data_IF_341067290009
#
_entry.id   IF_341067290009
#
_cell.length_a   1.000
_cell.length_b   1.000
_cell.length_c   1.000
_cell.angle_alpha   90.00
_cell.angle_beta   90.00
_cell.angle_gamma   90.00
#
_symmetry.space_group_name_H-M   'P 1'
#
loop_
_entity.id
_entity.type
_entity.pdbx_description
1 polymer ?
#
# COMPACT_ATOMS: atom_id res chain seq x y z
N UNK A 1 26.42 8.78 -10.84
CA UNK A 1 25.00 9.39 -10.96
C UNK A 1 24.34 7.71 -10.31
N UNK A 2 23.88 8.38 -9.13
CA UNK A 2 23.86 7.65 -7.77
C UNK A 2 22.79 7.44 -7.12
N UNK A 3 21.66 6.38 -7.06
CA UNK A 3 20.56 6.13 -5.87
C UNK A 3 21.16 6.53 -4.04
N UNK A 4 20.88 7.49 -3.81
CA UNK A 4 21.20 7.77 -2.71
C UNK A 4 19.70 7.72 -1.53
N UNK A 5 20.20 6.95 -0.37
CA UNK A 5 19.24 6.41 1.11
C UNK A 5 19.71 7.83 2.32
N UNK A 6 19.31 8.74 1.88
CA UNK A 6 20.26 9.39 3.09
C UNK A 6 19.03 10.34 3.53
N UNK A 7 17.55 10.65 3.18
CA UNK A 7 16.85 11.57 3.72
C UNK A 7 16.43 11.23 4.58
N UNK A 8 16.24 12.19 5.81
CA UNK A 8 16.07 11.66 7.42
C UNK A 8 15.44 13.16 8.15
N UNK A 9 14.82 14.23 7.15
CA UNK A 9 13.69 15.14 7.71
C UNK A 9 12.97 15.83 6.86
N UNK A 10 12.37 15.01 6.06
CA UNK A 10 11.23 15.50 5.58
C UNK A 10 10.46 14.77 5.56
N UNK A 11 9.29 15.63 5.15
CA UNK A 11 7.78 15.78 5.75
C UNK A 11 7.12 15.05 4.64
N UNK A 12 6.81 13.54 5.57
CA UNK A 12 6.37 12.19 4.38
C UNK A 12 4.88 12.14 5.18
N UNK A 13 4.52 13.27 5.29
CA UNK A 13 2.55 13.34 5.72
C UNK A 13 1.73 12.85 4.52
N UNK A 14 1.03 12.08 4.90
CA UNK A 14 0.40 11.61 3.70
C UNK A 14 -1.68 11.96 4.30
N UNK A 15 -2.09 12.69 3.25
CA UNK A 15 -3.78 13.15 3.90
C UNK A 15 -4.33 11.83 4.22
N UNK A 16 -4.88 11.62 5.27
CA UNK A 16 -6.12 11.42 5.26
C UNK A 16 -7.31 11.71 4.66
N UNK A 17 -8.30 10.91 3.09
CA UNK A 17 -9.28 11.48 2.77
C UNK A 17 -10.11 10.39 2.37
N UNK A 18 -11.73 10.68 3.31
CA UNK A 18 -12.34 9.11 2.95
C UNK A 18 -11.80 8.49 3.51
N UNK A 19 -11.01 8.45 4.58
CA UNK A 19 -10.46 7.51 5.47
C UNK A 19 -9.41 6.50 4.55
N UNK A 20 -8.79 7.50 4.19
CA UNK A 20 -7.87 6.24 2.86
C UNK A 20 -6.65 7.29 3.06
N UNK A 21 -5.23 6.50 3.39
CA UNK A 21 -3.87 7.21 2.77
C UNK A 21 -3.17 5.86 2.45
N UNK A 22 -2.36 5.92 1.63
CA UNK A 22 -1.65 5.44 1.01
C UNK A 22 0.03 5.59 0.50
N UNK A 23 0.89 4.66 0.32
CA UNK A 23 1.81 4.90 -0.10
C UNK A 23 2.80 3.74 -0.70
N UNK A 24 3.70 3.53 -1.88
CA UNK A 24 3.75 2.58 -2.97
C UNK A 24 5.45 2.57 -2.93
N UNK A 25 6.11 2.17 -2.14
CA UNK A 25 7.75 2.64 -2.09
C UNK A 25 8.04 1.76 -3.34
N UNK A 26 7.63 0.57 -4.04
CA UNK A 26 8.17 -0.23 -5.55
C UNK A 26 8.25 0.62 -6.13
N UNK A 27 6.21 1.10 -6.93
CA UNK A 27 6.80 2.21 -7.84
C UNK A 27 7.66 3.57 -7.91
N UNK A 28 7.52 3.95 -6.86
CA UNK A 28 9.12 5.07 -5.94
C UNK A 28 10.27 4.94 -6.49
N UNK A 29 10.50 3.45 -6.00
CA UNK A 29 12.08 3.18 -6.45
C UNK A 29 11.99 3.31 -8.24
N UNK A 30 11.09 2.53 -8.44
CA UNK A 30 11.00 2.04 -9.84
C UNK A 30 11.25 3.54 -10.64
N UNK A 31 10.13 4.32 -10.00
CA UNK A 31 10.78 5.80 -11.04
C UNK A 31 11.73 6.44 -10.69
N UNK A 32 12.17 6.47 -9.33
CA UNK A 32 13.38 6.96 -8.98
C UNK A 32 15.03 6.76 -10.07
N UNK A 33 14.54 4.90 -10.10
CA UNK A 33 15.97 4.75 -10.69
C UNK A 33 15.77 4.96 -11.85
N UNK A 34 14.73 4.45 -12.60
CA UNK A 34 14.54 5.59 -13.90
C UNK A 34 15.16 6.83 -14.14
N UNK A 35 14.95 7.46 -13.37
CA UNK A 35 15.67 9.27 -13.41
C UNK A 35 16.79 8.91 -12.88
N UNK A 36 17.31 8.48 -12.30
CA UNK A 36 18.96 8.44 -12.19
C UNK A 36 19.63 7.95 -13.26
N UNK A 37 19.06 6.37 -13.88
CA UNK A 37 20.11 5.97 -15.14
C UNK A 37 19.70 6.98 -16.45
N UNK A 38 19.13 8.27 -16.04
CA UNK A 38 18.85 9.18 -17.17
C UNK A 38 19.84 10.44 -16.65
N UNK A 39 20.47 10.38 -15.57
CA UNK A 39 21.72 11.15 -15.58
C UNK A 39 21.31 12.03 -13.93
N UNK A 40 20.37 11.81 -13.25
CA UNK A 40 20.04 12.11 -11.83
C UNK A 40 20.61 11.55 -10.66
N UNK A 41 21.18 12.09 -9.99
CA UNK A 41 21.16 11.91 -8.66
C UNK A 41 19.75 12.16 -7.80
N UNK A 42 19.27 10.43 -7.12
CA UNK A 42 18.04 10.76 -6.21
C UNK A 42 17.75 10.23 -4.91
N UNK A 43 17.52 11.36 -3.92
CA UNK A 43 17.67 10.85 -2.65
C UNK A 43 16.29 10.18 -2.57
N UNK A 44 16.57 9.16 -1.78
CA UNK A 44 15.44 8.71 -1.27
C UNK A 44 15.33 8.37 0.46
N UNK A 45 14.09 7.62 1.05
CA UNK A 45 14.19 7.44 2.18
C UNK A 45 14.76 6.14 2.68
N UNK A 46 15.14 6.36 4.10
CA UNK A 46 16.15 5.02 4.07
C UNK A 46 15.50 3.48 4.20
N UNK A 47 14.39 3.82 4.58
CA UNK A 47 13.46 2.36 4.40
C UNK A 47 12.71 2.02 3.69
N UNK A 48 13.27 2.68 2.23
CA UNK A 48 13.00 2.26 1.05
C UNK A 48 14.38 1.90 0.46
N UNK A 49 15.04 1.75 1.40
CA UNK A 49 16.72 0.82 1.14
C UNK A 49 16.41 -0.51 0.69
N UNK A 50 16.22 -1.13 -0.10
CA UNK A 50 16.08 -2.78 0.10
C UNK A 50 15.81 -3.56 -1.30
N UNK A 51 15.73 -5.29 -0.93
CA UNK A 51 15.64 -5.89 -2.52
C UNK A 51 14.06 -6.06 -2.99
N UNK A 52 14.10 -5.25 -4.31
CA UNK A 52 12.66 -4.98 -4.61
C UNK A 52 11.72 -6.23 -5.01
N UNK A 53 10.73 -6.61 -4.90
CA UNK A 53 10.17 -8.37 -5.47
C UNK A 53 10.25 -8.01 -7.10
N UNK A 54 11.01 -9.29 -7.40
CA UNK A 54 11.14 -9.41 -8.56
C UNK A 54 9.41 -9.36 -9.27
N UNK A 55 8.60 -10.24 -8.59
CA UNK A 55 7.28 -10.47 -9.06
C UNK A 55 7.09 -8.80 -9.52
N UNK A 56 6.94 -7.69 -8.55
CA UNK A 56 5.90 -6.39 -9.26
C UNK A 56 7.18 -5.95 -9.66
N UNK A 57 8.35 -6.12 -10.15
CA UNK A 57 9.04 -5.45 -11.00
C UNK A 57 8.98 -5.94 -12.75
N UNK A 58 8.43 -6.59 -12.57
CA UNK A 58 8.33 -7.42 -13.84
C UNK A 58 6.12 -6.56 -14.44
N UNK A 59 6.19 -6.38 -13.14
CA UNK A 59 4.34 -6.40 -13.74
C UNK A 59 4.36 -4.74 -13.81
N UNK A 60 6.00 -3.95 -13.96
CA UNK A 60 5.44 -2.45 -13.83
C UNK A 60 6.00 -2.05 -15.13
N UNK A 61 5.51 -0.98 -15.13
CA UNK A 61 5.42 -0.19 -16.58
C UNK A 61 6.48 1.15 -16.19
N UNK A 62 7.18 1.44 -17.03
CA UNK A 62 8.19 2.87 -16.59
C UNK A 62 8.34 3.48 -18.11
N UNK A 63 7.51 4.66 -17.79
CA UNK A 63 7.69 5.72 -19.34
C UNK A 63 7.88 6.68 -18.65
N UNK A 64 9.42 7.54 -19.77
CA UNK A 64 9.45 8.29 -19.65
C UNK A 64 9.31 9.59 -20.81
N UNK A 65 8.78 10.77 -20.45
CA UNK A 65 8.62 11.63 -21.44
C UNK A 65 9.60 13.07 -21.83
N UNK A 66 10.15 12.87 -22.81
CA UNK A 66 11.44 14.01 -22.70
C UNK A 66 11.27 15.50 -22.46
N UNK A 67 11.63 16.34 -22.46
CA UNK A 67 11.22 18.01 -22.61
C UNK A 67 12.76 18.56 -22.80
N UNK A 68 12.75 18.75 -23.78
CA UNK A 68 14.44 19.46 -24.60
C UNK A 68 15.83 18.71 -24.06
N UNK A 69 16.13 17.41 -23.74
CA UNK A 69 17.23 17.07 -23.41
C UNK A 69 17.27 16.78 -22.23
N UNK A 70 16.26 17.10 -21.06
CA UNK A 70 16.09 16.32 -19.94
C UNK A 70 14.81 15.56 -19.52
N UNK A 71 14.82 14.54 -18.73
CA UNK A 71 13.38 13.74 -18.73
C UNK A 71 12.63 14.64 -17.60
N UNK A 72 11.46 15.12 -17.89
CA UNK A 72 10.56 16.15 -17.41
C UNK A 72 9.55 15.35 -16.86
N UNK A 73 9.43 13.42 -17.12
CA UNK A 73 8.48 13.09 -16.27
C UNK A 73 8.86 11.62 -16.39
N UNK A 74 8.64 10.70 -14.86
CA UNK A 74 9.40 9.31 -15.35
C UNK A 74 7.87 9.13 -14.39
N UNK A 75 7.28 8.21 -15.26
CA UNK A 75 6.02 7.47 -14.56
C UNK A 75 6.13 6.03 -14.47
N UNK A 76 5.54 5.67 -12.95
CA UNK A 76 6.30 4.30 -12.71
C UNK A 76 5.01 3.40 -12.27
N UNK A 77 4.13 2.64 -13.03
CA UNK A 77 3.06 2.17 -12.88
C UNK A 77 3.30 0.40 -12.56
N UNK A 78 2.53 0.59 -11.54
CA UNK A 78 2.61 -1.43 -11.05
C UNK A 78 1.16 -1.94 -11.25
N UNK A 79 0.69 -2.81 -11.96
CA UNK A 79 -0.70 -3.24 -11.87
C UNK A 79 -0.46 -4.74 -11.73
N UNK A 80 -0.79 -5.46 -10.57
CA UNK A 80 -0.74 -6.57 -10.21
C UNK A 80 -1.81 -7.79 -10.81
N UNK A 81 -2.40 -6.97 -11.75
CA UNK A 81 -3.53 -7.92 -12.67
C UNK A 81 -4.75 -8.30 -10.94
N UNK A 82 -5.31 -9.30 -11.98
CA UNK A 82 -5.98 -9.96 -11.08
C UNK A 82 -5.10 -10.59 -10.00
N UNK A 83 -5.14 -10.84 -8.48
CA UNK A 83 -4.71 -12.00 -7.86
C UNK A 83 -5.78 -12.44 -7.29
N UNK A 84 -5.60 -13.80 -6.70
CA UNK A 84 -6.46 -14.75 -6.32
C UNK A 84 -5.77 -15.23 -5.40
N UNK A 85 -7.08 -15.40 -4.38
CA UNK A 85 -6.77 -16.22 -2.77
C UNK A 85 -5.66 -17.76 -3.05
N UNK A 86 -4.76 -17.84 -2.26
CA UNK A 86 -4.56 -19.05 -2.38
C UNK A 86 -5.32 -20.14 -1.41
N UNK A 87 -6.27 -20.57 -1.91
CA UNK A 87 -7.32 -21.02 -1.02
C UNK A 87 -6.75 -22.34 -0.71
N UNK A 88 -5.56 -22.45 -0.29
CA UNK A 88 -5.06 -23.83 0.44
C UNK A 88 -6.36 -24.41 0.56
N UNK A 89 -6.55 -24.51 2.23
CA UNK A 89 -7.77 -25.18 2.92
C UNK A 89 -9.02 -24.47 3.27
N UNK A 90 -8.87 -22.75 2.75
CA UNK A 90 -9.92 -21.81 2.92
C UNK A 90 -10.71 -21.80 2.28
N UNK A 91 -12.24 -21.08 2.05
CA UNK A 91 -13.32 -20.92 1.20
C UNK A 91 -13.54 -19.29 1.42
N UNK A 92 -13.07 -18.43 0.90
CA UNK A 92 -13.01 -16.98 1.26
C UNK A 92 -15.16 -16.88 0.95
N UNK A 93 -15.46 -16.22 1.92
CA UNK A 93 -16.58 -16.28 1.50
C UNK A 93 -17.54 -14.23 2.19
N UNK A 94 -18.30 -14.32 1.32
CA UNK A 94 -18.71 -13.20 2.13
C UNK A 94 -19.53 -12.94 3.01
N UNK A 95 -19.30 -11.92 3.60
CA UNK A 95 -19.97 -12.13 5.09
C UNK A 95 -20.37 -9.92 5.79
N UNK A 96 -21.41 -10.21 6.34
CA UNK A 96 -21.98 -9.13 7.18
C UNK A 96 -20.90 -9.22 8.70
N UNK A 97 -20.51 -8.07 8.60
CA UNK A 97 -20.10 -7.91 10.00
C UNK A 97 -19.86 -6.61 10.71
N UNK A 98 -19.99 -6.71 12.29
CA UNK A 98 -20.26 -5.02 12.87
C UNK A 98 -18.77 -4.52 12.86
N UNK A 99 -18.81 -3.21 12.39
CA UNK A 99 -17.38 -2.87 12.61
C UNK A 99 -16.84 -1.53 13.92
N UNK A 100 -16.49 -1.51 13.89
CA UNK A 100 -15.56 -0.72 15.70
C UNK A 100 -16.53 0.75 16.09
N UNK A 101 -17.28 1.16 14.77
CA UNK A 101 -18.26 2.18 14.93
C UNK A 101 -19.49 1.73 14.94
N UNK A 102 -19.36 0.43 15.30
CA UNK A 102 -21.43 -0.11 15.26
C UNK A 102 -21.69 -0.79 14.13
N UNK A 103 -21.08 -0.31 12.79
CA UNK A 103 -21.76 -0.36 11.73
C UNK A 103 -21.88 -1.53 10.85
N UNK A 104 -22.77 -2.04 10.53
CA UNK A 104 -22.43 -2.99 9.14
C UNK A 104 -21.98 -3.29 8.47
N UNK A 105 -21.02 -3.83 8.05
CA UNK A 105 -19.89 -3.83 6.64
C UNK A 105 -19.68 -4.53 5.87
N UNK A 106 -19.16 -4.66 4.93
CA UNK A 106 -19.05 -5.95 4.41
C UNK A 106 -17.81 -6.50 4.37
N UNK A 107 -17.57 -7.85 4.35
CA UNK A 107 -16.30 -8.53 5.06
C UNK A 107 -16.09 -9.78 3.98
N UNK A 108 -14.96 -10.17 4.03
CA UNK A 108 -14.32 -11.75 3.56
C UNK A 108 -14.27 -12.55 4.70
N UNK A 109 -14.92 -13.58 4.89
CA UNK A 109 -14.14 -14.42 5.63
C UNK A 109 -13.30 -14.89 5.28
N UNK A 110 -12.06 -15.66 5.96
CA UNK A 110 -10.82 -16.02 5.18
C UNK A 110 -10.89 -17.25 5.86
N UNK A 111 -11.58 -17.66 6.93
CA UNK A 111 -11.31 -18.72 7.45
C UNK A 111 -10.35 -18.65 8.49
N UNK A 112 -9.73 -20.16 9.02
CA UNK A 112 -8.78 -20.23 10.11
C UNK A 112 -7.53 -19.52 9.37
N UNK A 113 -6.60 -18.72 10.14
CA UNK A 113 -5.69 -18.17 9.80
C UNK A 113 -4.92 -18.11 11.24
N UNK A 114 -3.39 -18.22 10.94
CA UNK A 114 -2.76 -17.69 11.68
C UNK A 114 -2.42 -15.94 12.24
N UNK A 115 -2.60 -16.19 13.88
CA UNK A 115 -2.43 -14.40 13.76
C UNK A 115 -1.60 -14.48 15.00
N UNK A 116 -1.01 -13.20 15.67
CA UNK A 116 -0.25 -13.13 16.14
C UNK A 116 -0.39 -11.16 16.77
N UNK A 117 -0.47 -11.43 18.20
CA UNK A 117 -0.14 -10.44 18.83
C UNK A 117 0.99 -10.08 19.16
N UNK A 118 1.37 -8.42 18.47
CA UNK A 118 2.74 -8.01 18.62
C UNK A 118 2.25 -6.87 19.47
N UNK A 119 1.88 -6.52 20.96
CA UNK A 119 1.79 -5.74 21.32
C UNK A 119 0.27 -4.95 21.41
N UNK A 120 -0.04 -4.48 20.92
CA UNK A 120 -1.50 -3.76 20.70
C UNK A 120 -1.65 -3.99 19.33
N UNK A 121 -0.95 -4.60 18.45
CA UNK A 121 -1.02 -4.70 17.43
C UNK A 121 -1.28 -6.27 17.16
N UNK A 122 -2.55 -6.60 16.60
CA UNK A 122 -2.83 -7.35 16.01
C UNK A 122 -2.63 -7.71 14.46
N UNK A 123 -2.17 -8.47 14.08
CA UNK A 123 -1.43 -9.38 12.65
C UNK A 123 -1.60 -10.39 11.98
N UNK A 124 -2.35 -10.76 10.98
CA UNK A 124 -2.24 -11.62 10.28
C UNK A 124 -1.93 -11.75 8.49
N UNK A 125 -1.70 -12.74 8.01
CA UNK A 125 -1.15 -12.66 6.37
C UNK A 125 -1.56 -13.71 5.67
N UNK A 126 -2.08 -13.31 4.81
CA UNK A 126 -2.28 -14.93 3.84
C UNK A 126 -2.20 -14.94 2.58
N UNK A 127 -1.56 -15.45 1.48
CA UNK A 127 -0.86 -15.59 0.40
C UNK A 127 -2.28 -15.36 -0.62
N UNK A 128 -1.66 -14.75 -1.63
CA UNK A 128 -2.50 -14.45 -2.86
C UNK A 128 -1.47 -14.91 -4.20
N UNK A 129 -2.34 -15.46 -4.99
CA UNK A 129 -2.05 -15.73 -6.38
C UNK A 129 -2.12 -15.13 -7.67
N UNK A 130 -0.67 -14.88 -8.16
CA UNK A 130 -1.00 -13.85 -9.40
C UNK A 130 -1.37 -15.06 -10.54
N UNK A 131 -1.87 -14.70 -11.59
CA UNK A 131 -2.12 -15.22 -13.00
C UNK A 131 -1.20 -16.32 -13.35
N UNK A 132 0.07 -16.03 -12.87
CA UNK A 132 0.93 -16.73 -13.52
C UNK A 132 1.31 -17.49 -12.39
N UNK A 133 0.44 -17.78 -10.94
CA UNK A 133 0.57 -18.69 -9.97
C UNK A 133 1.70 -18.49 -9.25
N UNK A 134 2.24 -17.33 -9.37
CA UNK A 134 3.38 -16.97 -8.35
C UNK A 134 2.86 -16.32 -7.27
N UNK A 135 3.48 -16.22 -6.09
CA UNK A 135 2.78 -15.89 -4.55
C UNK A 135 3.30 -14.43 -4.54
N UNK A 136 1.99 -14.12 -3.85
CA UNK A 136 2.21 -12.94 -2.91
C UNK A 136 1.51 -12.71 -1.56
N UNK A 137 2.63 -12.07 -0.96
CA UNK A 137 2.04 -12.24 0.76
C UNK A 137 1.18 -11.05 0.77
N UNK A 138 -0.30 -11.13 1.18
CA UNK A 138 -0.56 -9.92 1.84
C UNK A 138 -0.84 -10.10 3.43
N UNK A 139 -0.78 -8.58 3.92
CA UNK A 139 -0.30 -8.74 5.25
C UNK A 139 -1.60 -7.54 6.08
N UNK A 140 -2.15 -7.96 7.13
CA UNK A 140 -3.24 -7.23 7.74
C UNK A 140 -2.96 -6.99 9.26
N UNK A 141 -2.76 -5.40 9.35
CA UNK A 141 -2.46 -5.30 10.78
C UNK A 141 -3.90 -4.27 11.16
N UNK A 142 -4.42 -4.87 12.29
CA UNK A 142 -5.01 -3.83 13.14
C UNK A 142 -4.70 -2.89 13.91
N UNK A 143 -4.73 -1.56 13.60
CA UNK A 143 -4.31 -0.71 14.60
C UNK A 143 -5.11 -0.47 15.52
N UNK A 144 -4.24 0.11 16.79
CA UNK A 144 -5.20 0.20 18.11
C UNK A 144 -5.87 1.55 18.34
N UNK A 145 -5.08 2.80 17.36
CA UNK A 145 -6.09 3.94 17.43
C UNK A 145 -5.69 4.29 15.57
N UNK A 146 -7.46 5.22 15.53
CA UNK A 146 -7.52 5.67 13.66
C UNK A 146 -6.27 6.69 13.97
N UNK A 147 -5.09 6.70 12.75
CA UNK A 147 -4.79 8.06 12.91
C UNK A 147 -5.22 9.27 12.31
N UNK A 148 -4.85 10.19 12.92
CA UNK A 148 -4.95 11.55 12.87
C UNK A 148 -4.48 12.67 11.47
N UNK A 149 -3.34 11.72 11.22
CA UNK A 149 -2.07 11.54 9.72
C UNK A 149 -1.55 10.89 9.70
N UNK A 150 -1.59 10.22 8.60
CA UNK A 150 -0.45 9.08 8.10
C UNK A 150 0.99 9.71 7.75
N UNK A 151 1.86 8.87 8.27
CA UNK A 151 3.45 9.43 7.54
C UNK A 151 3.85 8.01 7.19
N UNK A 152 4.21 8.23 5.46
CA UNK A 152 4.88 7.39 4.49
C UNK A 152 5.92 6.70 4.90
N UNK A 153 6.82 7.32 6.09
CA UNK A 153 7.64 6.31 6.78
C UNK A 153 7.68 5.34 7.92
N UNK A 154 6.44 6.18 8.36
CA UNK A 154 5.75 4.77 9.76
C UNK A 154 5.44 3.86 9.20
N UNK A 155 4.56 4.17 8.19
CA UNK A 155 3.32 2.96 7.55
C UNK A 155 4.72 1.72 6.97
N UNK A 156 5.99 2.14 6.72
CA UNK A 156 6.71 1.82 5.79
C UNK A 156 7.74 0.57 7.01
N UNK A 157 7.95 1.96 8.15
CA UNK A 157 8.37 0.62 9.09
C UNK A 157 7.97 -0.08 10.31
N UNK A 158 6.24 0.43 10.12
CA UNK A 158 5.00 -0.52 10.41
C UNK A 158 5.36 -1.92 10.00
N UNK A 159 5.28 -1.64 8.01
CA UNK A 159 5.48 -2.82 7.65
C UNK A 159 6.28 -3.85 8.00
N UNK A 160 7.82 -3.11 7.92
CA UNK A 160 9.36 -3.87 7.78
C UNK A 160 8.92 -4.64 9.39
N UNK A 161 8.76 -3.80 10.15
CA UNK A 161 8.78 -4.40 11.67
C UNK A 161 8.04 -5.49 11.75
N UNK A 162 6.79 -5.45 11.51
CA UNK A 162 5.95 -6.45 11.39
C UNK A 162 6.30 -7.30 10.86
N UNK A 163 6.74 -7.84 9.96
CA UNK A 163 7.27 -8.58 9.30
C UNK A 163 8.53 -10.27 9.92
N UNK A 164 9.40 -8.59 10.34
CA UNK A 164 10.12 -9.34 10.81
C UNK A 164 9.81 -9.84 11.96
N UNK A 165 9.10 -9.27 12.64
CA UNK A 165 8.55 -9.62 14.08
C UNK A 165 7.76 -11.06 14.15
N UNK A 166 7.13 -11.11 12.66
CA UNK A 166 6.40 -12.27 12.48
C UNK A 166 7.06 -13.85 12.73
N UNK A 167 8.23 -13.82 12.25
CA UNK A 167 8.57 -15.19 12.62
C UNK A 167 9.15 -15.66 13.98
N UNK A 168 9.12 -14.98 14.48
CA UNK A 168 9.37 -14.92 16.26
C UNK A 168 8.40 -15.06 16.92
N UNK A 169 7.12 -14.65 16.43
CA UNK A 169 5.73 -14.50 17.26
C UNK A 169 5.41 -15.53 17.76
N UNK A 170 4.64 -15.53 18.77
CA UNK A 170 3.64 -16.86 19.21
C UNK A 170 2.40 -16.52 18.57
N UNK A 171 2.10 -17.75 17.66
CA UNK A 171 0.80 -17.70 16.65
C UNK A 171 -0.33 -18.47 17.55
N UNK A 172 -1.54 -17.75 17.41
CA UNK A 172 -2.64 -19.09 17.47
C UNK A 172 -3.67 -19.00 16.05
N UNK A 173 -4.07 -19.64 16.10
CA UNK A 173 -5.08 -20.20 15.05
C UNK A 173 -6.70 -19.58 15.32
N UNK A 174 -7.14 -18.14 14.61
CA UNK A 174 -8.83 -17.84 14.86
C UNK A 174 -9.29 -17.31 13.54
N UNK A 175 -10.48 -16.93 13.30
CA UNK A 175 -11.59 -17.13 12.11
C UNK A 175 -11.02 -15.73 12.13
N UNK A 176 -10.65 -15.34 10.56
CA UNK A 176 -10.29 -14.43 10.48
C UNK A 176 -11.80 -14.09 9.12
N UNK A 177 -12.05 -12.47 9.64
CA UNK A 177 -12.48 -11.46 8.45
C UNK A 177 -12.27 -10.25 8.52
N UNK A 178 -11.69 -10.06 6.95
CA UNK A 178 -11.17 -9.04 6.70
C UNK A 178 -12.15 -7.86 6.04
N UNK A 179 -11.95 -6.61 6.08
CA UNK A 179 -12.99 -5.75 5.17
C UNK A 179 -12.46 -6.08 3.91
N UNK A 180 -14.23 -6.14 3.12
CA UNK A 180 -13.71 -5.88 1.75
C UNK A 180 -13.69 -4.48 1.30
N UNK A 181 -12.74 -4.03 0.18
CA UNK A 181 -12.35 -2.61 0.10
C UNK A 181 -12.18 -2.69 -1.40
N UNK A 182 -12.74 -1.36 -2.40
CA UNK A 182 -12.80 -0.41 -3.06
C UNK A 182 -12.32 0.64 -3.00
N UNK A 183 -10.81 1.13 -3.46
CA UNK A 183 -10.63 2.75 -3.40
C UNK A 183 -9.83 2.85 -4.56
N UNK A 184 -10.23 4.61 -4.67
CA UNK A 184 -8.92 5.42 -5.18
C UNK A 184 -8.34 6.46 -4.30
N UNK A 185 -6.56 6.62 -4.58
CA UNK A 185 -6.35 7.59 -3.43
C UNK A 185 -5.10 8.02 -4.65
N UNK A 186 -5.13 9.51 -4.17
CA UNK A 186 -4.42 10.23 -4.77
C UNK A 186 -3.13 11.05 -3.35
N UNK A 187 -1.81 10.64 -3.56
CA UNK A 187 -1.43 11.28 -2.67
C UNK A 187 -0.08 12.13 -3.48
N UNK A 188 0.75 13.11 -2.58
CA UNK A 188 1.68 13.65 -2.93
C UNK A 188 2.69 13.81 -2.09
N UNK A 189 3.67 12.38 -1.21
CA UNK A 189 4.10 12.62 -0.21
C UNK A 189 6.00 13.20 -0.76
N UNK A 190 6.29 13.64 0.60
CA UNK A 190 7.71 13.88 0.06
C UNK A 190 8.76 12.90 0.23
N UNK A 191 9.19 12.26 -0.48
CA UNK A 191 9.84 10.82 -0.01
C UNK A 191 10.62 11.09 -0.92
N UNK A 192 11.28 11.75 -1.86
CA UNK A 192 12.55 11.80 -3.07
C UNK A 192 12.89 12.79 -3.52
N UNK A 193 14.26 13.12 -3.30
CA UNK A 193 14.79 14.31 -3.57
C UNK A 193 15.91 14.04 -4.77
N UNK A 194 16.34 15.20 -5.91
CA UNK A 194 17.28 14.96 -6.79
C UNK A 194 18.23 16.05 -7.17
N UNK A 195 19.28 15.68 -7.04
CA UNK A 195 20.44 16.53 -6.76
C UNK A 195 20.57 17.84 -8.19
N UNK A 196 20.30 19.18 -8.24
CA UNK A 196 20.67 19.52 -9.40
C UNK A 196 19.51 19.89 -10.31
N UNK A 197 18.27 18.58 -9.75
CA UNK A 197 16.90 19.36 -10.42
C UNK A 197 15.94 19.79 -9.29
N UNK A 198 14.87 20.42 -9.63
CA UNK A 198 14.03 21.04 -8.33
C UNK A 198 12.39 19.81 -8.39
N UNK A 199 12.37 19.05 -7.83
CA UNK A 199 11.37 17.84 -7.29
C UNK A 199 10.18 18.38 -7.25
N UNK A 200 8.81 18.78 -7.80
CA UNK A 200 7.80 19.62 -7.49
C UNK A 200 7.11 18.69 -6.89
N UNK A 201 6.99 17.20 -6.44
CA UNK A 201 6.22 16.28 -6.11
C UNK A 201 5.72 15.10 -6.42
N UNK A 202 6.03 13.83 -5.93
CA UNK A 202 5.87 12.63 -6.32
C UNK A 202 4.04 12.36 -5.92
N UNK A 203 3.60 12.27 -7.40
CA UNK A 203 2.12 11.88 -7.28
C UNK A 203 2.13 10.38 -7.30
N UNK A 204 0.74 9.83 -5.95
CA UNK A 204 0.86 8.39 -6.53
C UNK A 204 -0.63 8.26 -6.36
N UNK A 205 -0.97 7.98 -7.35
CA UNK A 205 -2.35 7.13 -7.69
C UNK A 205 -2.59 5.70 -7.06
N UNK A 206 -3.32 5.65 -6.40
CA UNK A 206 -4.07 3.81 -6.29
C UNK A 206 -5.26 3.70 -6.41
N UNK A 207 -5.41 2.69 -7.29
CA UNK A 207 -6.57 1.88 -7.14
C UNK A 207 -6.71 1.06 -6.68
N UNK A 208 -7.56 0.31 -5.80
CA UNK A 208 -7.09 -1.03 -5.12
C UNK A 208 -8.67 -1.48 -5.03
N UNK A 209 -9.12 -2.83 -5.55
CA UNK A 209 -10.15 -3.06 -4.80
C UNK A 209 -9.99 -4.77 -4.43
N UNK A 210 -11.02 -4.90 -3.39
CA UNK A 210 -10.65 -6.14 -2.45
C UNK A 210 -12.11 -6.60 -2.20
N UNK A 211 -12.28 -8.07 -2.92
CA UNK A 211 -13.89 -8.90 -2.33
C UNK A 211 -13.35 -10.03 -2.19
N UNK A 212 -14.57 -10.79 -1.96
CA UNK A 212 -14.47 -12.76 -1.81
C UNK A 212 -13.86 -13.03 -2.80
N UNK A 213 -13.70 -12.49 -4.32
CA UNK A 213 -13.49 -13.22 -5.70
C UNK A 213 -11.75 -13.38 -5.71
N UNK A 214 -11.39 -11.95 -4.68
CA UNK A 214 -9.95 -11.74 -5.05
C UNK A 214 -9.48 -9.91 -5.08
N UNK A 215 -8.65 -9.29 -5.45
CA UNK A 215 -7.83 -8.35 -5.51
C UNK A 215 -7.01 -7.82 -6.70
N UNK A 216 -7.07 -6.50 -6.86
CA UNK A 216 -6.40 -6.09 -7.92
C UNK A 216 -5.95 -4.66 -7.07
N UNK A 217 -4.94 -4.18 -7.51
CA UNK A 217 -4.15 -3.22 -6.64
C UNK A 217 -3.40 -2.53 -8.43
N UNK A 218 -3.87 -1.26 -8.72
CA UNK A 218 -2.74 -0.15 -9.51
C UNK A 218 -2.90 0.96 -9.00
N UNK A 219 -1.39 0.58 -8.57
CA UNK A 219 -0.19 2.02 -7.81
C UNK A 219 0.40 2.61 -8.91
N UNK A 220 0.36 3.73 -9.38
CA UNK A 220 0.73 4.78 -10.29
C UNK A 220 1.54 6.26 -9.49
N UNK A 221 2.76 6.20 -9.66
CA UNK A 221 3.72 7.20 -8.87
C UNK A 221 4.49 7.96 -9.93
N UNK A 222 3.83 9.65 -9.98
CA UNK A 222 4.65 10.18 -10.81
C UNK A 222 5.11 11.30 -10.07
N UNK A 223 6.24 11.34 -10.44
CA UNK A 223 7.33 12.78 -9.51
C UNK A 223 7.08 13.97 -10.62
N UNK A 224 6.26 14.74 -9.56
CA UNK A 224 6.83 16.42 -10.63
C UNK A 224 6.64 17.45 -9.82
N UNK A 225 6.66 19.21 -9.50
CA UNK A 225 7.38 20.62 -8.53
C UNK A 225 6.34 21.31 -8.68
N UNK A 226 5.77 22.24 -7.26
CA UNK A 226 5.77 23.75 -6.24
C UNK A 226 3.98 23.13 -5.64
N UNK A 227 3.76 24.47 -4.12
CA UNK A 227 3.24 25.01 -2.95
C UNK A 227 1.60 24.99 -2.64
N UNK A 228 1.28 24.88 -1.49
CA UNK A 228 0.31 24.31 -0.19
C UNK A 228 -0.87 25.05 0.12
N UNK A 229 -2.20 24.68 1.37
CA UNK A 229 -2.16 24.19 2.62
C UNK A 229 -3.64 24.22 2.89
N UNK A 230 -4.24 22.76 3.78
CA UNK A 230 -4.42 23.29 5.73
C UNK A 230 -4.99 21.86 6.17
N UNK A 231 -5.26 21.90 7.73
CA UNK A 231 -5.22 20.91 8.56
C UNK A 231 -6.57 20.43 9.01
N UNK A 232 -7.01 20.04 10.19
CA UNK A 232 -7.10 18.34 10.84
C UNK A 232 -7.89 18.10 11.38
N UNK A 233 -8.61 16.77 11.86
CA UNK A 233 -9.81 15.65 11.98
C UNK A 233 -9.75 15.34 13.42
N UNK A 234 -11.00 14.49 13.92
CA UNK A 234 -10.88 13.12 14.89
C UNK A 234 -11.59 12.16 14.33
N UNK A 235 -12.13 9.95 15.03
CA UNK A 235 -11.95 9.05 14.57
C UNK A 235 -13.00 7.68 15.41
N UNK A 236 -12.84 5.50 15.06
CA UNK A 236 -12.77 4.06 15.00
C UNK A 236 -12.26 2.93 14.00
N UNK A 237 -11.51 1.34 14.07
CA UNK A 237 -10.64 0.77 12.51
C UNK A 237 -11.39 0.42 11.71
N UNK A 238 -12.10 1.41 11.16
CA UNK A 238 -13.52 1.21 11.01
C UNK A 238 -14.51 0.73 12.09
N UNK A 239 -14.09 0.08 13.04
CA UNK A 239 -14.94 -0.37 14.62
C UNK A 239 -14.01 0.24 16.17
N UNK A 240 -12.78 0.43 15.62
CA UNK A 240 -11.82 1.07 17.09
C UNK A 240 -11.06 1.96 16.32
N UNK A 241 -10.93 1.88 15.20
CA UNK A 241 -9.57 2.72 14.10
C UNK A 241 -9.31 2.26 12.45
N UNK A 242 -8.53 3.10 11.69
CA UNK A 242 -8.45 2.96 10.48
C UNK A 242 -7.55 1.80 10.15
N UNK A 243 -7.39 1.10 9.16
CA UNK A 243 -7.12 -0.17 8.63
C UNK A 243 -5.88 0.13 7.44
N UNK A 244 -4.63 -0.36 7.62
CA UNK A 244 -3.63 -0.21 7.09
C UNK A 244 -3.00 -1.71 6.12
N UNK A 245 -2.99 -1.36 4.92
CA UNK A 245 -3.36 -2.52 3.92
C UNK A 245 -1.77 -2.32 3.63
N UNK A 246 -1.28 -3.80 3.04
CA UNK A 246 0.14 -3.45 2.04
C UNK A 246 0.40 -5.30 1.77
N UNK A 247 1.40 -5.27 0.39
CA UNK A 247 1.68 -6.63 -0.22
C UNK A 247 3.02 -6.73 -0.22
N UNK A 248 3.73 -7.94 0.57
CA UNK A 248 5.21 -8.44 0.30
C UNK A 248 5.00 -10.09 -0.64
N UNK A 249 6.33 -9.97 -0.84
CA UNK A 249 7.54 -11.19 -1.69
C UNK A 249 8.40 -11.53 -0.89
N UNK A 250 8.19 -13.22 -1.00
CA UNK A 250 9.65 -13.69 0.23
C UNK A 250 11.07 -13.71 -0.81
N UNK A 251 11.75 -12.77 0.10
CA UNK A 251 13.03 -12.27 -0.51
C UNK A 251 13.15 -10.95 -0.43
N UNK A 252 11.73 -10.25 -0.77
CA UNK A 252 11.91 -8.68 -1.43
C UNK A 252 11.90 -7.77 0.10
N UNK A 253 12.66 -6.99 0.38
CA UNK A 253 12.61 -6.11 1.41
C UNK A 253 11.81 -4.81 1.69
N UNK A 254 11.37 -4.71 0.26
CA UNK A 254 10.15 -3.45 0.10
C UNK A 254 8.84 -3.51 0.06
N UNK A 255 7.96 -3.58 1.00
CA UNK A 255 6.50 -3.21 0.80
C UNK A 255 5.55 -2.75 -0.08
N UNK A 256 4.90 -3.45 -0.73
CA UNK A 256 4.48 -2.54 -1.11
C UNK A 256 3.21 -2.31 -2.11
N UNK A 257 2.13 -1.48 -2.17
CA UNK A 257 0.73 -0.88 -1.96
C UNK A 257 0.41 -0.63 -0.34
N UNK A 258 1.43 -0.13 0.65
CA UNK A 258 0.73 0.61 1.66
C UNK A 258 -0.59 1.12 1.92
N UNK A 259 -1.81 0.54 2.39
CA UNK A 259 -3.00 1.95 2.01
C UNK A 259 -3.42 1.55 3.20
N UNK A 260 -3.93 2.84 3.94
CA UNK A 260 -4.65 3.34 5.08
C UNK A 260 -6.20 3.54 4.78
N UNK A 261 -7.11 2.86 5.67
CA UNK A 261 -8.34 2.90 5.27
C UNK A 261 -9.16 3.26 6.48
N UNK A 262 -9.50 3.64 6.36
CA UNK A 262 -10.93 4.03 7.20
C UNK A 262 -12.49 3.86 6.59
N UNK A 263 -13.44 3.62 7.72
CA UNK A 263 -14.56 2.98 7.50
C UNK A 263 -15.07 3.87 6.55
N UNK A 264 -15.01 5.35 5.86
CA UNK A 264 -15.44 6.05 4.93
C UNK A 264 -15.27 5.27 3.71
N UNK A 265 -13.94 4.90 3.76
CA UNK A 265 -13.51 4.48 2.49
C UNK A 265 -13.92 2.91 1.72
N UNK A 266 -14.94 2.40 2.78
CA UNK A 266 -15.30 0.86 3.14
C UNK A 266 -16.80 0.82 2.58
N UNK A 267 -17.08 -0.28 1.76
CA UNK A 267 -17.76 -0.96 0.87
C UNK A 267 -19.27 -1.16 1.35
N UNK A 268 -20.57 -0.19 1.44
CA UNK A 268 -21.59 -0.92 2.14
C UNK A 268 -22.15 -2.29 1.81
N UNK A 269 -22.83 -2.91 2.74
CA UNK A 269 -23.13 -4.27 2.95
C UNK A 269 -23.90 -4.48 1.10
N UNK A 270 -24.16 -5.17 0.31
CA UNK A 270 -24.75 -5.23 -0.87
C UNK A 270 -24.43 -4.80 -1.65
N UNK A 271 -22.85 -4.33 -1.73
CA UNK A 271 -22.08 -3.33 -2.77
C UNK A 271 -21.60 -4.33 -3.90
N UNK A 272 -21.56 -4.09 -5.31
CA UNK A 272 -20.58 -5.36 -6.19
C UNK A 272 -19.61 -4.24 -6.36
N UNK A 273 -18.62 -5.17 -5.99
CA UNK A 273 -17.53 -5.24 -6.63
C UNK A 273 -16.80 -5.37 -8.19
N UNK A 274 -16.27 -4.47 -8.48
CA UNK A 274 -16.13 -4.28 -10.29
C UNK A 274 -14.04 -4.25 -9.83
N UNK A 275 -13.61 -5.84 -10.04
CA UNK A 275 -12.90 -5.81 -9.63
C UNK A 275 -11.60 -6.19 -11.35
N UNK A 276 -12.59 -5.71 -12.18
CA UNK A 276 -12.03 -6.09 -13.71
C UNK A 276 -12.85 -4.84 -14.66
N UNK A 277 -13.13 -3.89 -13.62
CA UNK A 277 -12.87 -2.61 -14.49
C UNK A 277 -12.26 -1.34 -13.51
N UNK A 278 -11.28 -1.91 -12.35
CA UNK A 278 -10.81 -0.71 -11.99
C UNK A 278 -9.75 0.04 -12.86
N UNK A 279 -10.25 1.43 -12.52
CA UNK A 279 -9.48 1.87 -13.11
C UNK A 279 -8.58 3.16 -12.49
N UNK A 280 -7.50 3.64 -12.55
CA UNK A 280 -7.25 4.66 -11.68
C UNK A 280 -7.31 6.15 -12.05
N UNK A 281 -7.99 6.75 -10.92
CA UNK A 281 -8.56 7.76 -10.95
C UNK A 281 -7.97 9.05 -11.96
#
# INVERSE_FOLDING_TARGET
MSLKYDLENVDTELPIDGGVAAFDPVSLRLAAQALSDRGGTVHLLPNVAGTQSPILTRLATVAAEPAEGIPTSVVATVDTRRLRWDRGSFTPEAIDFTDYTGATKYGVDLGRLSVADMGDTRVTCVDMLTENDESLTVWFAELPNELTSADARALTDLALRTRESWEGAERYTALVTIPAQQLTYVASPQVSHVDDWDLTGVLQKFAAAFDETGARVIAQTAMFASAALTPPPERTFGERGPVVLWFTEKGAEVPFSIIYTSSPAWLKAGTKVDIDGLQLP
#
